data_IF_590026553439
#
_entry.id   IF_590026553439
#
_cell.length_a   1.000
_cell.length_b   1.000
_cell.length_c   1.000
_cell.angle_alpha   90.00
_cell.angle_beta   90.00
_cell.angle_gamma   90.00
#
_symmetry.space_group_name_H-M   'P 1'
#
loop_
_entity.id
_entity.type
_entity.pdbx_description
1 polymer ?
#
# COMPACT_ATOMS: atom_id res chain seq x y z
N UNK A 1 7.75 1.24 -13.83
CA UNK A 1 9.21 1.35 -13.18
C UNK A 1 9.64 2.21 -11.27
N UNK A 2 9.07 3.27 -11.69
CA UNK A 2 8.94 4.48 -10.67
C UNK A 2 7.77 5.22 -10.31
N UNK A 3 7.00 5.49 -11.90
CA UNK A 3 5.93 5.92 -11.86
C UNK A 3 4.85 5.20 -11.02
N UNK A 4 4.63 3.63 -11.27
CA UNK A 4 3.54 2.77 -10.33
C UNK A 4 4.42 2.91 -8.32
N UNK A 5 5.51 3.31 -8.32
CA UNK A 5 6.27 3.12 -7.21
C UNK A 5 5.34 4.44 -6.65
N UNK A 6 5.76 5.85 -7.22
CA UNK A 6 5.46 6.94 -6.87
C UNK A 6 3.34 7.27 -6.38
N UNK A 7 2.84 6.28 -7.74
CA UNK A 7 1.46 6.40 -7.34
C UNK A 7 0.55 5.53 -5.96
N UNK A 8 2.07 4.34 -5.75
CA UNK A 8 1.20 3.99 -4.44
C UNK A 8 1.63 4.28 -3.29
N UNK A 9 2.83 5.27 -3.65
CA UNK A 9 3.68 6.13 -2.24
C UNK A 9 2.38 7.28 -1.95
N UNK A 10 1.77 7.86 -3.08
CA UNK A 10 0.99 9.05 -2.60
C UNK A 10 -0.24 8.33 -2.18
N UNK A 11 -0.63 7.22 -2.78
CA UNK A 11 -1.89 6.52 -1.63
C UNK A 11 -1.68 6.17 -0.69
N UNK A 12 -0.54 5.80 0.38
CA UNK A 12 -0.13 5.77 1.26
C UNK A 12 -0.46 7.17 2.12
N UNK A 13 0.27 8.09 1.37
CA UNK A 13 0.03 9.13 2.35
C UNK A 13 -1.01 10.00 2.29
N UNK A 14 -1.57 9.58 1.30
CA UNK A 14 -3.69 10.17 1.24
C UNK A 14 -4.36 9.09 1.83
N UNK A 15 -4.29 7.95 2.88
CA UNK A 15 -4.81 7.01 3.21
C UNK A 15 -4.34 7.57 4.75
N UNK A 16 -3.45 7.88 5.20
CA UNK A 16 -2.78 8.20 6.40
C UNK A 16 -3.38 10.06 6.80
N UNK A 17 -3.39 10.46 5.68
CA UNK A 17 -3.99 12.23 6.21
C UNK A 17 -5.55 11.77 6.36
N UNK A 18 -6.57 10.59 5.15
CA UNK A 18 -7.82 10.58 5.63
C UNK A 18 -7.78 10.03 6.47
N UNK A 19 -7.12 9.47 7.55
CA UNK A 19 -7.31 8.41 8.99
C UNK A 19 -6.99 9.14 10.08
N UNK A 20 -6.10 10.44 9.99
CA UNK A 20 -6.03 11.69 11.12
C UNK A 20 -6.92 12.69 10.92
N UNK A 21 -7.55 13.19 9.57
CA UNK A 21 -9.24 13.59 9.47
C UNK A 21 -10.30 12.98 10.21
N UNK A 22 -10.08 11.32 9.89
CA UNK A 22 -11.03 10.62 10.47
C UNK A 22 -11.22 10.68 12.54
N UNK A 23 -10.05 10.54 12.68
CA UNK A 23 -9.59 10.69 13.63
C UNK A 23 -10.11 11.72 14.62
N UNK A 24 -9.42 13.02 14.15
CA UNK A 24 -9.76 14.52 14.93
C UNK A 24 -11.46 14.87 14.57
N UNK A 25 -12.00 13.75 13.49
CA UNK A 25 -13.56 13.77 13.55
C UNK A 25 -13.82 13.38 14.25
N UNK A 26 -13.35 12.30 15.23
CA UNK A 26 -14.34 11.44 16.19
C UNK A 26 -13.80 12.24 17.53
N UNK A 27 -12.73 12.54 17.71
CA UNK A 27 -11.94 13.69 18.85
C UNK A 27 -13.53 14.81 18.92
N UNK A 28 -13.59 15.38 17.88
CA UNK A 28 -14.31 16.57 17.67
C UNK A 28 -15.83 16.38 18.66
N UNK A 29 -16.60 14.63 18.09
CA UNK A 29 -18.14 14.08 18.30
C UNK A 29 -17.64 13.71 19.90
N UNK A 30 -16.59 13.23 19.98
CA UNK A 30 -16.65 13.07 21.82
C UNK A 30 -16.57 14.17 22.26
N UNK A 31 -16.22 15.52 22.38
CA UNK A 31 -16.22 16.89 22.16
C UNK A 31 -17.54 17.59 22.72
N UNK A 32 -18.27 17.09 21.52
CA UNK A 32 -19.86 17.88 21.62
C UNK A 32 -20.45 16.55 22.78
N UNK A 33 -20.54 15.50 22.43
CA UNK A 33 -21.24 14.66 23.07
C UNK A 33 -21.37 15.11 24.66
N UNK A 34 -19.68 15.32 25.02
CA UNK A 34 -19.36 15.52 26.77
C UNK A 34 -20.29 17.34 27.05
N UNK A 35 -19.76 18.27 25.57
CA UNK A 35 -20.30 19.29 25.68
C UNK A 35 -22.28 18.95 25.98
N UNK A 36 -22.81 18.69 25.03
CA UNK A 36 -24.54 18.23 25.50
C UNK A 36 -24.71 17.77 26.40
N UNK A 37 -24.10 16.68 26.92
CA UNK A 37 -24.40 16.17 28.40
C UNK A 37 -24.17 17.49 29.21
N UNK A 38 -22.90 17.91 29.41
CA UNK A 38 -23.11 19.08 30.40
C UNK A 38 -24.02 20.05 30.37
N UNK A 39 -24.59 20.39 29.14
CA UNK A 39 -25.63 21.26 29.32
C UNK A 39 -26.87 20.44 29.76
N UNK A 40 -27.35 19.57 29.25
CA UNK A 40 -28.06 19.13 29.92
C UNK A 40 -28.53 18.59 31.34
N UNK A 41 -27.26 18.27 32.13
CA UNK A 41 -27.45 18.20 33.38
C UNK A 41 -27.47 19.57 34.02
N UNK A 42 -26.74 20.59 33.25
CA UNK A 42 -27.17 21.89 34.02
C UNK A 42 -28.51 22.36 34.11
N UNK A 43 -29.29 22.14 32.98
CA UNK A 43 -30.43 22.42 32.93
C UNK A 43 -31.30 21.27 34.01
N UNK A 44 -31.03 20.78 34.32
CA UNK A 44 -31.59 19.67 35.03
C UNK A 44 -31.62 19.97 36.95
N UNK A 45 -30.77 21.10 36.95
CA UNK A 45 -30.30 21.74 38.37
C UNK A 45 -29.39 20.43 38.94
N UNK A 46 -28.96 19.28 38.27
CA UNK A 46 -28.02 18.39 38.92
C UNK A 46 -26.47 18.65 38.81
N UNK A 47 -25.74 18.87 39.78
CA UNK A 47 -24.76 18.94 39.96
C UNK A 47 -23.72 18.13 38.69
N UNK A 48 -23.16 18.62 37.72
CA UNK A 48 -21.66 17.75 37.18
C UNK A 48 -20.74 17.24 37.64
N UNK A 49 -20.73 17.43 38.38
CA UNK A 49 -19.80 16.95 39.28
C UNK A 49 -19.93 16.03 39.71
N UNK A 50 -21.25 15.13 40.24
CA UNK A 50 -21.39 14.21 41.11
C UNK A 50 -21.18 12.42 40.25
N UNK A 51 -20.15 12.05 40.66
CA UNK A 51 -19.83 10.50 40.53
C UNK A 51 -20.11 10.24 39.03
N UNK A 52 -21.55 10.18 39.16
CA UNK A 52 -22.46 9.60 37.35
C UNK A 52 -21.75 10.41 36.10
N UNK A 53 -22.11 11.53 36.36
CA UNK A 53 -21.76 12.04 35.73
C UNK A 53 -20.17 12.69 34.74
N UNK A 54 -19.63 12.33 35.61
CA UNK A 54 -18.08 12.51 35.59
C UNK A 54 -17.15 10.93 34.85
N UNK A 55 -17.72 10.35 35.23
CA UNK A 55 -17.67 8.98 34.90
C UNK A 55 -17.88 8.67 33.71
N UNK A 56 -19.46 9.31 32.78
CA UNK A 56 -19.48 8.93 31.55
C UNK A 56 -18.87 10.23 30.97
N UNK A 57 -18.76 11.25 31.23
CA UNK A 57 -17.44 11.94 30.57
C UNK A 57 -16.13 11.79 30.33
N UNK A 58 -15.32 11.09 31.14
CA UNK A 58 -14.06 10.05 30.84
C UNK A 58 -14.25 8.94 30.31
N UNK A 59 -15.42 8.27 29.99
CA UNK A 59 -15.72 7.21 29.21
C UNK A 59 -15.71 7.62 27.95
N UNK A 60 -16.06 8.65 27.35
CA UNK A 60 -16.70 9.44 26.36
C UNK A 60 -15.50 9.71 25.60
N UNK A 61 -14.67 10.56 26.43
CA UNK A 61 -13.28 10.70 26.04
C UNK A 61 -12.40 9.40 25.87
N UNK A 62 -12.54 8.12 26.62
CA UNK A 62 -11.52 7.47 26.37
C UNK A 62 -11.82 6.51 25.36
N UNK A 63 -13.54 6.74 24.94
CA UNK A 63 -14.34 5.61 23.21
C UNK A 63 -13.53 6.49 22.56
N UNK A 64 -13.92 7.98 22.54
CA UNK A 64 -13.21 8.90 21.52
C UNK A 64 -11.47 8.51 21.22
N UNK A 65 -10.69 8.42 22.35
CA UNK A 65 -9.30 8.48 21.95
C UNK A 65 -9.33 6.96 21.62
N UNK A 66 -9.65 6.19 21.77
CA UNK A 66 -9.87 4.80 21.06
C UNK A 66 -10.47 4.66 19.61
N UNK A 67 -11.33 5.20 19.33
CA UNK A 67 -12.14 5.16 18.51
C UNK A 67 -11.28 5.46 17.04
N UNK A 68 -10.28 7.30 17.54
CA UNK A 68 -9.19 7.75 17.03
C UNK A 68 -8.23 7.04 16.69
N UNK A 69 -7.53 6.26 17.83
CA UNK A 69 -6.58 5.41 17.48
C UNK A 69 -6.75 3.85 16.73
N UNK A 70 -8.37 3.57 16.34
CA UNK A 70 -8.52 2.89 15.55
C UNK A 70 -8.45 3.41 14.24
N UNK A 71 -8.78 4.42 14.24
CA UNK A 71 -8.84 5.06 12.67
C UNK A 71 -7.35 5.37 12.06
N UNK A 72 -6.92 5.70 13.05
CA UNK A 72 -5.04 6.06 12.44
C UNK A 72 -4.03 4.42 12.33
N UNK A 73 -5.14 3.76 13.25
CA UNK A 73 -4.09 2.10 12.95
C UNK A 73 -4.91 1.34 11.50
N UNK A 74 -6.34 1.35 11.23
CA UNK A 74 -6.72 1.12 10.16
C UNK A 74 -6.03 2.04 8.68
N UNK A 75 -6.16 3.17 9.00
CA UNK A 75 -5.27 4.14 7.58
C UNK A 75 -3.70 3.83 7.73
N UNK A 76 -2.76 3.48 8.86
CA UNK A 76 -1.85 2.67 9.12
C UNK A 76 -1.32 1.62 7.76
N UNK A 77 -2.16 0.53 8.33
CA UNK A 77 -2.34 -0.63 7.73
C UNK A 77 -2.93 -0.46 5.96
N UNK A 78 -3.56 0.47 5.61
CA UNK A 78 -4.23 0.62 4.81
C UNK A 78 -2.52 1.11 3.64
N UNK A 79 -1.64 2.23 4.42
CA UNK A 79 -1.08 2.67 3.76
C UNK A 79 0.45 1.78 4.00
N UNK A 80 0.90 1.20 4.59
CA UNK A 80 1.42 -0.33 4.71
C UNK A 80 1.13 -1.17 3.18
N UNK A 81 -0.20 -1.76 3.15
CA UNK A 81 -0.80 -2.23 2.04
C UNK A 81 0.04 -1.96 0.90
N UNK A 82 0.01 -0.36 0.43
CA UNK A 82 0.09 0.08 -0.92
C UNK A 82 1.32 0.32 -0.82
N UNK A 83 2.75 0.39 0.20
CA UNK A 83 4.04 0.57 0.28
C UNK A 83 3.99 -0.95 -0.47
N UNK A 84 4.02 -2.00 0.69
CA UNK A 84 4.21 -3.12 0.08
C UNK A 84 3.94 -3.72 -1.79
N UNK A 85 2.72 -3.34 -1.84
CA UNK A 85 2.34 -3.21 -3.27
C UNK A 85 3.56 -2.78 -4.50
N UNK A 86 3.74 -1.70 -3.70
CA UNK A 86 4.62 -0.77 -4.51
C UNK A 86 6.21 -1.43 -4.38
N UNK A 87 6.49 -2.19 -3.62
CA UNK A 87 7.77 -2.75 -3.23
C UNK A 87 7.91 -4.65 -4.44
N UNK A 88 6.64 -4.74 -4.06
CA UNK A 88 6.37 -6.00 -5.09
C UNK A 88 6.01 -5.76 -6.42
N UNK A 89 5.55 -4.69 -6.92
CA UNK A 89 5.76 -4.27 -8.35
C UNK A 89 6.92 -4.22 -8.68
N UNK A 90 7.93 -3.40 -7.48
CA UNK A 90 9.17 -3.04 -8.43
C UNK A 90 9.93 -4.33 -8.60
N UNK A 91 10.07 -5.33 -7.54
CA UNK A 91 10.24 -6.38 -7.84
C UNK A 91 9.93 -7.40 -8.75
N UNK A 92 8.52 -7.20 -8.75
CA UNK A 92 8.59 -8.06 -9.81
C UNK A 92 8.93 -7.33 -11.84
N UNK A 93 9.00 -5.93 -11.77
CA UNK A 93 9.66 -5.44 -13.04
C UNK A 93 10.71 -5.99 -12.85
N UNK A 94 12.02 -6.03 -12.07
CA UNK A 94 13.10 -6.45 -12.02
C UNK A 94 13.64 -7.82 -12.41
N UNK A 95 12.47 -8.35 -11.96
CA UNK A 95 12.78 -10.32 -12.26
C UNK A 95 12.05 -10.35 -14.06
N UNK A 96 10.78 -9.51 -14.08
CA UNK A 96 10.89 -9.83 -15.49
C UNK A 96 11.79 -8.77 -16.72
N UNK A 97 12.66 -7.92 -16.12
CA UNK A 97 13.50 -7.47 -17.08
C UNK A 97 14.68 -8.64 -16.70
N UNK A 98 15.21 -8.93 -15.93
CA UNK A 98 16.10 -10.20 -15.56
C UNK A 98 15.68 -11.16 -16.42
N UNK A 99 14.37 -11.64 -16.59
CA UNK A 99 14.16 -12.84 -17.79
C UNK A 99 13.84 -12.36 -19.02
N UNK A 100 13.85 -11.31 -19.62
CA UNK A 100 13.54 -10.76 -20.97
C UNK A 100 15.01 -10.62 -21.16
N UNK A 101 15.70 -9.82 -20.27
CA UNK A 101 17.45 -9.94 -20.86
C UNK A 101 18.20 -11.49 -20.98
N UNK A 102 17.51 -12.92 -19.85
CA UNK A 102 18.63 -13.83 -19.82
C UNK A 102 17.73 -15.01 -21.21
N UNK A 103 15.79 -14.33 -21.51
CA UNK A 103 15.71 -15.69 -22.44
C UNK A 103 16.07 -14.43 -24.03
N UNK A 104 16.53 -13.40 -24.17
CA UNK A 104 16.98 -12.61 -25.43
C UNK A 104 18.76 -13.38 -25.13
N UNK A 105 19.68 -13.60 -24.67
CA UNK A 105 20.97 -13.74 -24.63
C UNK A 105 20.76 -15.37 -24.94
N UNK A 106 19.64 -16.06 -24.52
CA UNK A 106 19.43 -17.52 -25.17
C UNK A 106 18.82 -17.53 -26.22
N UNK A 107 18.24 -17.20 -26.58
CA UNK A 107 17.86 -16.81 -28.56
C UNK A 107 18.97 -16.55 -29.21
N UNK A 108 20.18 -15.71 -28.83
CA UNK A 108 20.77 -15.11 -29.84
C UNK A 108 21.82 -16.13 -29.97
N UNK A 109 21.89 -16.96 -28.44
CA UNK A 109 22.77 -18.09 -28.48
C UNK A 109 22.56 -19.48 -29.17
N UNK A 110 20.93 -19.80 -29.03
CA UNK A 110 20.33 -20.82 -29.95
C UNK A 110 20.56 -20.27 -31.01
N UNK A 111 20.25 -18.87 -31.51
CA UNK A 111 20.53 -18.70 -33.17
C UNK A 111 21.94 -18.83 -33.59
N UNK A 112 22.81 -18.21 -33.06
CA UNK A 112 24.27 -18.40 -33.33
C UNK A 112 24.45 -20.12 -33.43
N UNK A 113 24.01 -20.87 -32.84
CA UNK A 113 24.38 -22.12 -32.39
C UNK A 113 23.85 -22.90 -33.71
N UNK A 114 22.60 -22.82 -34.01
CA UNK A 114 21.81 -23.19 -35.18
C UNK A 114 21.99 -22.82 -36.69
N UNK A 115 23.18 -21.97 -36.78
CA UNK A 115 23.45 -20.94 -38.34
C UNK A 115 24.60 -21.97 -38.19
N UNK A 116 25.76 -21.93 -36.75
CA UNK A 116 27.08 -22.72 -36.74
C UNK A 116 26.88 -23.91 -37.38
N UNK A 117 25.93 -24.99 -36.27
CA UNK A 117 25.60 -26.24 -36.93
C UNK A 117 25.10 -26.58 -37.86
N UNK A 118 24.91 -25.80 -39.18
CA UNK A 118 24.12 -25.59 -40.44
C UNK A 118 25.37 -25.59 -41.05
N UNK A 119 26.17 -24.69 -41.00
CA UNK A 119 27.44 -24.07 -41.71
C UNK A 119 28.24 -25.46 -41.52
N UNK A 120 28.62 -26.08 -40.34
CA UNK A 120 29.61 -26.90 -39.67
C UNK A 120 29.36 -28.49 -40.36
N UNK A 121 27.74 -28.66 -40.63
CA UNK A 121 26.47 -29.78 -41.24
C UNK A 121 27.28 -29.80 -42.90
N UNK A 122 27.18 -28.69 -43.52
CA UNK A 122 27.41 -28.46 -45.05
C UNK A 122 28.54 -28.46 -45.24
N UNK A 123 29.84 -28.36 -44.09
CA UNK A 123 30.78 -28.40 -44.89
C UNK A 123 31.69 -29.85 -44.27
N UNK A 124 30.98 -30.37 -43.76
CA UNK A 124 31.63 -32.39 -43.77
C UNK A 124 30.37 -32.83 -44.55
N UNK A 125 29.17 -32.82 -44.70
CA UNK A 125 28.13 -33.19 -45.79
C UNK A 125 28.96 -32.59 -47.58
N UNK A 126 29.73 -31.70 -47.60
CA UNK A 126 30.53 -31.23 -48.92
C UNK A 126 29.65 -31.13 -49.54
N UNK A 127 28.44 -30.21 -49.28
CA UNK A 127 27.28 -29.74 -50.40
C UNK A 127 27.30 -28.15 -50.24
N UNK A 128 27.87 -27.70 -51.56
CA UNK A 128 28.57 -25.77 -51.53
C UNK A 128 26.86 -25.25 -51.60
N UNK A 129 26.50 -23.92 -50.85
CA UNK A 129 25.73 -23.37 -50.72
C UNK A 129 25.00 -22.45 -52.24
N UNK A 130 25.66 -22.28 -53.23
CA UNK A 130 25.44 -21.47 -54.40
C UNK A 130 24.89 -22.16 -55.70
N UNK A 131 25.37 -23.66 -55.49
CA UNK A 131 25.05 -24.58 -56.64
C UNK A 131 24.51 -25.94 -56.24
N UNK A 132 23.57 -26.79 -56.90
CA UNK A 132 22.98 -27.38 -56.04
C UNK A 132 23.55 -29.15 -55.76
#
# INVERSE_FOLDING_TARGET
GQFTQDQLDFKARDAEQRGEIAAAKEQLRARQIRGLQKASLAGLGRDVNLGSAAQLGLDISSQGRINAANQRAAAAREAFGFRQQGAIAFAEGSNRASAINAQASASLLSGAGSVASKWYGYRTDGKDPFFG
#
